data_IF_730995005791
#
_entry.id   IF_730995005791
#
_cell.length_a   1.000
_cell.length_b   1.000
_cell.length_c   1.000
_cell.angle_alpha   90.00
_cell.angle_beta   90.00
_cell.angle_gamma   90.00
#
_symmetry.space_group_name_H-M   'P 1'
#
loop_
_entity.id
_entity.type
_entity.pdbx_description
1 polymer ?
#
# COMPACT_ATOMS: atom_id res chain seq x y z
N UNK A 1 12.07 -30.18 8.32
CA UNK A 1 11.18 -30.68 8.59
C UNK A 1 10.35 -30.05 6.79
N UNK A 2 9.28 -30.77 6.40
CA UNK A 2 8.71 -29.76 5.42
C UNK A 2 7.30 -28.95 6.50
N UNK A 3 7.45 -27.61 5.81
CA UNK A 3 6.31 -26.62 6.76
C UNK A 3 4.82 -27.18 7.63
N UNK A 4 3.96 -27.93 6.41
CA UNK A 4 3.01 -29.01 6.84
C UNK A 4 3.08 -29.85 8.44
N UNK A 5 4.22 -29.95 8.52
CA UNK A 5 4.77 -30.80 9.66
C UNK A 5 4.88 -29.77 10.76
N UNK A 6 5.14 -28.98 10.58
CA UNK A 6 5.42 -27.95 11.67
C UNK A 6 3.59 -26.82 12.14
N UNK A 7 3.20 -27.52 11.37
CA UNK A 7 1.87 -26.59 11.23
C UNK A 7 0.77 -27.61 11.98
N UNK A 8 1.43 -29.19 12.09
CA UNK A 8 1.28 -30.17 12.80
C UNK A 8 1.90 -30.11 13.89
N UNK A 9 2.60 -30.11 14.31
CA UNK A 9 3.54 -30.16 15.78
C UNK A 9 2.48 -29.63 17.11
N UNK A 10 1.75 -28.79 16.51
CA UNK A 10 1.03 -28.15 17.67
C UNK A 10 -0.35 -28.73 17.45
N UNK A 11 -0.80 -29.19 17.15
CA UNK A 11 -1.40 -30.78 17.03
C UNK A 11 -3.09 -30.66 17.02
N UNK A 12 -3.68 -29.75 16.37
CA UNK A 12 -5.44 -29.39 16.44
C UNK A 12 -5.77 -28.98 15.30
N UNK A 13 -5.51 -29.30 14.46
CA UNK A 13 -5.96 -29.09 12.58
C UNK A 13 -5.46 -30.66 11.85
N UNK A 14 -6.70 -31.15 11.25
CA UNK A 14 -6.24 -32.07 10.00
C UNK A 14 -5.11 -31.28 9.40
N UNK A 15 -3.76 -31.85 9.08
CA UNK A 15 -3.25 -31.28 7.91
C UNK A 15 -3.15 -31.05 6.86
N UNK A 16 -4.40 -31.55 6.40
CA UNK A 16 -4.67 -31.65 5.43
C UNK A 16 -6.01 -31.25 4.86
N UNK A 17 -6.90 -30.54 5.99
CA UNK A 17 -8.23 -30.06 6.16
C UNK A 17 -8.04 -28.42 5.84
N UNK A 18 -6.38 -27.93 6.87
CA UNK A 18 -6.03 -26.58 7.09
C UNK A 18 -5.24 -25.99 5.37
N UNK A 19 -4.60 -27.15 4.89
CA UNK A 19 -4.12 -27.33 3.54
C UNK A 19 -5.35 -27.32 2.33
N UNK A 20 -6.68 -27.85 2.83
CA UNK A 20 -7.48 -27.57 1.62
C UNK A 20 -7.70 -26.22 1.88
N UNK A 21 -8.39 -25.92 2.98
CA UNK A 21 -9.07 -24.24 3.34
C UNK A 21 -8.19 -23.37 2.40
N UNK A 22 -7.04 -23.10 3.24
CA UNK A 22 -6.17 -22.24 2.69
C UNK A 22 -5.74 -22.39 0.95
N UNK A 23 -5.75 -23.83 0.43
CA UNK A 23 -5.66 -23.86 -1.36
C UNK A 23 -6.73 -23.04 -2.03
N UNK A 24 -8.25 -23.53 -1.40
CA UNK A 24 -9.67 -22.56 -1.72
C UNK A 24 -9.56 -21.22 -1.52
N UNK A 25 -8.78 -20.45 -0.61
CA UNK A 25 -9.15 -19.59 -0.26
C UNK A 25 -8.04 -18.64 -1.49
N UNK A 26 -7.00 -18.91 -1.62
CA UNK A 26 -5.91 -19.06 -3.03
C UNK A 26 -6.57 -19.02 -4.37
N UNK A 27 -7.74 -20.27 -4.58
CA UNK A 27 -8.19 -20.31 -5.53
C UNK A 27 -9.26 -19.76 -5.94
N UNK A 28 -9.96 -18.97 -5.09
CA UNK A 28 -11.28 -17.83 -4.72
C UNK A 28 -10.18 -16.67 -5.73
N UNK A 29 -9.54 -16.03 -4.14
CA UNK A 29 -8.73 -15.02 -4.76
C UNK A 29 -8.16 -14.75 -6.26
N UNK A 30 -7.39 -16.10 -6.90
CA UNK A 30 -6.97 -15.94 -8.25
C UNK A 30 -8.08 -15.82 -9.29
N UNK A 31 -8.76 -16.53 -8.77
CA UNK A 31 -10.68 -16.25 -9.31
C UNK A 31 -11.63 -15.05 -8.96
N UNK A 32 -10.80 -13.66 -8.59
CA UNK A 32 -11.74 -12.89 -8.23
C UNK A 32 -12.82 -13.16 -7.45
N UNK A 33 -12.36 -14.06 -6.65
CA UNK A 33 -13.85 -14.22 -5.69
C UNK A 33 -13.51 -14.04 -4.34
N UNK A 34 -13.24 -12.42 -4.00
CA UNK A 34 -12.32 -12.27 -2.97
C UNK A 34 -13.00 -12.06 -1.71
N UNK A 35 -14.22 -12.03 -1.73
CA UNK A 35 -15.48 -12.56 -0.82
C UNK A 35 -15.27 -13.62 0.13
N UNK A 36 -15.31 -14.62 -0.93
CA UNK A 36 -15.30 -15.83 -0.54
C UNK A 36 -13.58 -16.23 -0.06
N UNK A 37 -12.93 -15.82 -0.52
CA UNK A 37 -11.51 -15.86 -0.34
C UNK A 37 -11.22 -15.30 1.47
N UNK A 38 -11.48 -13.89 1.80
CA UNK A 38 -11.95 -13.41 2.86
C UNK A 38 -12.25 -14.13 4.19
N UNK A 39 -13.45 -14.57 3.65
CA UNK A 39 -14.31 -15.58 4.67
C UNK A 39 -13.55 -17.09 4.83
N UNK A 40 -13.15 -17.58 3.95
CA UNK A 40 -12.08 -19.02 3.92
C UNK A 40 -11.12 -18.41 4.51
N UNK A 41 -10.57 -17.07 4.44
CA UNK A 41 -9.29 -17.22 5.62
C UNK A 41 -9.22 -16.63 6.79
N UNK A 42 -10.75 -15.81 6.86
CA UNK A 42 -11.69 -16.12 8.51
C UNK A 42 -11.33 -17.21 9.58
N UNK A 43 -12.23 -18.16 8.92
CA UNK A 43 -12.23 -19.59 9.49
C UNK A 43 -11.19 -19.94 9.36
N UNK A 44 -10.15 -20.48 8.39
CA UNK A 44 -8.76 -20.68 8.70
C UNK A 44 -7.83 -19.76 9.91
N UNK A 45 -8.05 -18.39 9.90
CA UNK A 45 -7.42 -17.83 10.87
C UNK A 45 -8.18 -18.20 12.69
N UNK A 46 -9.79 -18.30 12.62
CA UNK A 46 -10.51 -18.53 13.70
C UNK A 46 -10.27 -20.02 14.03
N UNK A 47 -10.13 -21.69 13.47
CA UNK A 47 -9.66 -22.07 13.89
C UNK A 47 -8.40 -22.40 14.11
N UNK A 48 -7.65 -21.83 13.40
CA UNK A 48 -5.96 -21.98 13.96
C UNK A 48 -6.04 -21.68 15.10
N UNK A 49 -6.17 -20.27 15.68
CA UNK A 49 -6.22 -19.49 16.95
C UNK A 49 -6.83 -20.56 18.22
N UNK A 50 -8.29 -21.33 18.00
CA UNK A 50 -8.57 -22.70 18.25
C UNK A 50 -7.72 -23.64 18.96
N UNK A 51 -7.09 -23.77 17.65
CA UNK A 51 -6.25 -25.21 17.51
C UNK A 51 -4.96 -24.63 18.10
N UNK A 52 -4.42 -23.81 18.83
CA UNK A 52 -3.43 -23.26 19.16
C UNK A 52 -1.92 -23.02 18.30
N UNK A 53 -2.29 -23.21 16.99
CA UNK A 53 -1.54 -22.90 16.07
C UNK A 53 -1.12 -21.50 15.30
N UNK A 54 -0.58 -20.36 16.49
CA UNK A 54 -0.18 -19.42 16.14
C UNK A 54 0.42 -18.54 14.84
N UNK A 55 1.14 -19.70 14.33
CA UNK A 55 1.76 -19.14 12.96
C UNK A 55 0.89 -19.37 11.82
N UNK A 56 -0.01 -20.29 11.90
CA UNK A 56 -1.38 -20.38 10.69
C UNK A 56 -2.02 -19.28 11.49
N UNK A 57 -2.55 -19.29 12.53
CA UNK A 57 -3.20 -18.08 12.44
C UNK A 57 -3.41 -16.58 12.44
N UNK A 58 -1.69 -16.40 12.44
CA UNK A 58 -1.07 -14.87 11.70
C UNK A 58 -1.09 -14.97 10.45
N UNK A 59 -0.60 -16.22 9.64
CA UNK A 59 -0.69 -16.17 8.60
C UNK A 59 -2.15 -15.94 7.68
N UNK A 60 -3.02 -16.80 8.44
CA UNK A 60 -4.57 -16.52 7.60
C UNK A 60 -5.43 -15.03 7.64
N UNK A 61 -4.34 -14.58 8.90
CA UNK A 61 -5.11 -13.20 9.25
C UNK A 61 -4.00 -12.34 7.78
N UNK A 62 -2.95 -13.09 7.95
CA UNK A 62 -1.85 -11.88 6.71
C UNK A 62 -2.63 -11.65 5.57
N UNK A 63 -3.02 -12.91 4.80
CA UNK A 63 -3.52 -13.43 3.99
C UNK A 63 -5.03 -13.00 3.29
N UNK A 64 -5.78 -12.88 4.29
CA UNK A 64 -6.81 -12.13 4.87
C UNK A 64 -7.02 -10.92 4.16
N UNK A 65 -6.10 -9.63 5.13
CA UNK A 65 -5.48 -8.58 4.87
C UNK A 65 -4.89 -8.19 3.25
N UNK A 66 -4.14 -9.30 3.05
CA UNK A 66 -3.32 -8.99 1.38
C UNK A 66 -4.66 -9.45 0.47
N UNK A 67 -5.68 -10.27 0.60
CA UNK A 67 -6.69 -10.45 -0.17
C UNK A 67 -7.89 -9.35 -0.02
N UNK A 68 -7.99 -8.79 0.87
CA UNK A 68 -8.91 -7.45 1.47
C UNK A 68 -8.19 -6.34 0.10
N UNK A 69 -6.56 -6.25 0.62
CA UNK A 69 -5.75 -5.27 -0.07
C UNK A 69 -5.99 -5.26 -1.45
N UNK A 70 -5.95 -6.79 -2.63
CA UNK A 70 -5.88 -6.89 -3.60
C UNK A 70 -7.49 -5.85 -4.31
N UNK A 71 -8.73 -6.33 -3.63
CA UNK A 71 -9.68 -5.55 -3.47
C UNK A 71 -9.83 -4.13 -3.63
N UNK A 72 -8.88 -3.53 -3.15
CA UNK A 72 -9.01 -2.32 -2.51
C UNK A 72 -9.19 -2.24 -1.47
N UNK A 73 -9.65 -3.14 -0.75
CA UNK A 73 -10.81 -2.97 0.47
C UNK A 73 -10.32 -3.23 1.82
N UNK A 74 -8.99 -2.49 1.88
CA UNK A 74 -8.08 -2.25 3.26
C UNK A 74 -6.37 -2.00 3.32
N UNK A 75 -6.01 -1.25 3.60
CA UNK A 75 -4.73 -1.42 4.47
C UNK A 75 -5.01 -1.76 6.05
N UNK A 76 -6.00 -1.39 6.88
CA UNK A 76 -5.86 -1.58 7.91
C UNK A 76 -7.06 -2.58 8.94
N UNK A 77 -7.12 -3.63 9.54
CA UNK A 77 -7.53 -4.09 10.61
C UNK A 77 -9.46 -4.69 10.72
N UNK A 78 -9.08 -5.62 10.21
CA UNK A 78 -10.15 -6.49 11.07
C UNK A 78 -11.76 -6.52 11.10
N UNK A 79 -12.36 -5.24 11.50
CA UNK A 79 -13.36 -4.79 11.81
C UNK A 79 -14.29 -4.23 10.61
N UNK A 80 -13.13 -3.43 9.84
CA UNK A 80 -14.23 -3.27 8.68
C UNK A 80 -14.59 -4.56 7.67
N UNK A 81 -14.00 -5.17 8.21
CA UNK A 81 -14.54 -6.71 6.81
C UNK A 81 -15.73 -6.61 7.10
N UNK A 82 -16.53 -6.89 8.12
CA UNK A 82 -18.09 -7.27 8.25
C UNK A 82 -18.79 -6.71 7.72
N UNK A 83 -18.32 -5.25 7.60
CA UNK A 83 -19.42 -4.28 6.48
C UNK A 83 -19.11 -3.64 5.50
N UNK A 84 -18.09 -4.14 4.89
CA UNK A 84 -17.55 -3.93 3.51
C UNK A 84 -17.84 -5.37 2.96
N UNK A 85 -17.69 -6.33 3.45
CA UNK A 85 -18.14 -7.67 2.76
C UNK A 85 -19.57 -7.90 2.30
N UNK A 86 -20.41 -6.88 2.60
CA UNK A 86 -21.81 -6.59 2.02
C UNK A 86 -21.67 -5.98 0.79
N UNK A 87 -20.71 -4.82 1.04
CA UNK A 87 -21.02 -3.76 -0.37
C UNK A 87 -20.09 -4.60 -1.64
N UNK A 88 -18.92 -5.61 -0.94
CA UNK A 88 -17.68 -6.34 -1.99
C UNK A 88 -18.53 -7.46 -2.62
N UNK A 89 -19.62 -7.86 -1.59
CA UNK A 89 -20.64 -9.25 -2.41
C UNK A 89 -21.47 -8.28 -3.61
N UNK A 90 -21.79 -7.15 -3.50
CA UNK A 90 -22.34 -6.25 -4.27
C UNK A 90 -21.68 -6.35 -5.72
N UNK A 91 -20.53 -5.61 -5.84
CA UNK A 91 -19.33 -5.48 -6.85
C UNK A 91 -19.37 -6.65 -7.21
N UNK A 92 -18.98 -8.01 -6.82
CA UNK A 92 -18.96 -9.26 -6.84
C UNK A 92 -19.56 -9.65 -8.35
N UNK A 93 -20.80 -8.95 -8.25
CA UNK A 93 -22.14 -9.22 -9.10
C UNK A 93 -22.28 -8.91 -10.56
N UNK A 94 -21.44 -7.36 -10.45
CA UNK A 94 -20.88 -6.35 -11.50
C UNK A 94 -20.16 -6.61 -12.59
N UNK A 95 -19.50 -8.08 -12.49
CA UNK A 95 -18.12 -8.25 -13.56
C UNK A 95 -17.04 -7.55 -13.56
N UNK A 96 -16.63 -6.91 -12.67
CA UNK A 96 -15.41 -5.91 -12.60
C UNK A 96 -14.49 -6.85 -12.69
N UNK A 97 -13.38 -6.81 -13.36
CA UNK A 97 -11.90 -7.41 -13.40
C UNK A 97 -11.43 -7.12 -11.98
N UNK A 98 -11.48 -7.93 -11.10
CA UNK A 98 -10.79 -7.47 -9.92
C UNK A 98 -9.73 -8.96 -9.53
N UNK A 99 -9.08 -9.85 -10.94
CA UNK A 99 -8.73 -10.79 -10.72
C UNK A 99 -7.10 -10.12 -11.07
N UNK A 100 -6.33 -10.67 -10.42
CA UNK A 100 -4.83 -10.64 -11.29
C UNK A 100 -4.53 -11.74 -12.05
N UNK A 101 -3.38 -11.23 -13.01
CA UNK A 101 -3.48 -12.63 -13.91
C UNK A 101 -3.50 -14.36 -13.38
N UNK A 102 -4.40 -15.14 -14.32
CA UNK A 102 -4.20 -16.36 -13.47
C UNK A 102 -3.09 -16.81 -13.29
N UNK A 103 -3.07 -17.51 -12.01
CA UNK A 103 -2.20 -18.20 -11.93
C UNK A 103 -2.25 -19.74 -11.75
N UNK A 104 -1.20 -20.41 -13.00
CA UNK A 104 -1.82 -21.74 -12.95
C UNK A 104 -1.81 -22.73 -11.36
N UNK A 105 -1.98 -23.96 -11.33
CA UNK A 105 -1.88 -24.77 -10.22
C UNK A 105 -0.77 -24.87 -9.83
N UNK A 106 0.29 -25.12 -10.39
CA UNK A 106 1.57 -25.18 -10.31
C UNK A 106 2.69 -23.72 -9.39
N UNK A 107 2.19 -22.83 -9.99
CA UNK A 107 2.28 -21.69 -9.65
C UNK A 107 1.74 -21.27 -8.31
N UNK A 108 0.57 -21.54 -8.06
CA UNK A 108 -0.14 -21.36 -6.75
C UNK A 108 0.25 -22.51 -5.87
N UNK A 109 0.62 -23.61 -6.22
CA UNK A 109 1.45 -24.13 -5.58
C UNK A 109 2.78 -24.09 -4.50
N UNK A 110 3.49 -23.84 -5.43
CA UNK A 110 4.95 -23.09 -5.87
C UNK A 110 4.90 -21.63 -4.61
N UNK A 111 3.73 -21.23 -5.23
CA UNK A 111 3.64 -19.62 -3.96
C UNK A 111 3.41 -19.63 -2.73
N UNK A 112 2.39 -20.88 -2.43
CA UNK A 112 1.67 -21.02 -1.29
C UNK A 112 3.17 -22.00 -0.13
N UNK A 113 3.59 -23.00 -0.61
CA UNK A 113 4.66 -23.36 -0.13
C UNK A 113 6.13 -22.46 0.10
N UNK A 114 6.15 -22.00 -0.38
CA UNK A 114 7.29 -20.64 -0.40
C UNK A 114 6.86 -19.35 0.63
N UNK A 115 5.29 -19.42 0.71
CA UNK A 115 4.99 -18.22 1.74
C UNK A 115 4.57 -19.02 3.11
N UNK A 116 4.55 -20.16 3.07
CA UNK A 116 5.06 -20.97 4.12
C UNK A 116 6.09 -21.69 4.69
N UNK A 117 7.16 -20.41 4.45
CA UNK A 117 8.19 -20.60 5.12
C UNK A 117 8.65 -19.70 5.73
N UNK A 118 9.58 -19.91 6.88
CA UNK A 118 10.02 -18.64 7.68
C UNK A 118 9.95 -17.30 7.11
N UNK A 119 11.47 -17.35 5.89
CA UNK A 119 11.86 -15.98 4.97
C UNK A 119 10.25 -15.51 4.26
N UNK A 120 9.28 -16.38 4.35
CA UNK A 120 7.95 -16.19 3.33
C UNK A 120 7.14 -15.14 5.09
N UNK A 121 7.11 -15.70 5.96
CA UNK A 121 6.07 -15.10 6.97
C UNK A 121 6.71 -13.62 7.49
N UNK A 122 8.08 -13.73 7.61
CA UNK A 122 9.23 -12.36 8.04
C UNK A 122 8.55 -11.30 6.62
N UNK A 123 8.84 -11.83 5.20
CA UNK A 123 8.48 -11.07 4.21
C UNK A 123 7.08 -10.10 4.43
N UNK A 124 5.80 -11.18 4.64
CA UNK A 124 4.51 -10.87 5.03
C UNK A 124 4.37 -10.07 5.87
N UNK A 125 4.78 -10.23 7.12
CA UNK A 125 5.26 -8.77 8.39
C UNK A 125 5.99 -7.44 8.18
N UNK A 126 6.60 -7.88 6.91
CA UNK A 126 7.53 -6.63 6.66
C UNK A 126 6.26 -5.63 5.62
N UNK A 127 5.41 -6.12 5.03
CA UNK A 127 4.46 -5.90 4.31
C UNK A 127 3.10 -5.02 5.00
N UNK A 128 2.90 -6.01 6.06
CA UNK A 128 1.63 -5.56 6.77
C UNK A 128 2.55 -4.21 7.82
N UNK A 129 3.96 -4.16 8.38
CA UNK A 129 4.41 -3.14 8.98
C UNK A 129 4.01 -2.01 8.14
N UNK A 130 4.92 -1.59 7.07
CA UNK A 130 5.10 -1.11 5.91
C UNK A 130 3.76 -0.23 5.53
N UNK A 131 2.79 -1.14 5.73
CA UNK A 131 1.24 -0.84 5.16
C UNK A 131 0.36 0.11 6.67
N UNK A 132 1.00 -0.26 7.68
CA UNK A 132 0.72 0.23 8.68
C UNK A 132 1.55 1.38 9.55
N UNK A 133 2.58 1.98 8.73
CA UNK A 133 3.54 3.25 8.72
C UNK A 133 4.69 2.67 9.32
N UNK A 134 4.91 1.14 10.04
CA UNK A 134 5.82 0.84 11.28
C UNK A 134 6.87 0.34 9.87
N UNK A 135 7.86 1.57 8.69
CA UNK A 135 8.66 1.34 8.32
C UNK A 135 9.77 0.37 8.58
N UNK A 136 10.39 0.91 10.14
CA UNK A 136 11.35 0.37 10.98
C UNK A 136 11.32 -1.04 10.91
N UNK A 137 10.04 -1.34 11.60
CA UNK A 137 9.71 -2.83 11.75
C UNK A 137 9.58 -3.61 10.15
N UNK A 138 9.08 -3.17 9.70
CA UNK A 138 9.63 -3.38 8.34
C UNK A 138 10.95 -3.85 8.04
N UNK A 139 11.64 -3.05 7.92
CA UNK A 139 12.99 -3.60 7.64
C UNK A 139 14.37 -4.73 8.77
N UNK A 140 12.99 -4.46 9.90
CA UNK A 140 13.67 -5.13 10.66
C UNK A 140 13.27 -7.08 10.20
N UNK A 141 12.09 -7.03 9.80
CA UNK A 141 11.85 -8.29 9.37
C UNK A 141 12.01 -8.95 8.06
N UNK A 142 12.43 -7.46 6.44
CA UNK A 142 13.43 -8.12 5.80
C UNK A 142 14.77 -8.26 6.25
N UNK A 143 15.40 -7.93 7.44
CA UNK A 143 16.38 -8.36 7.81
C UNK A 143 16.54 -9.78 8.18
N UNK A 144 15.59 -10.08 8.95
CA UNK A 144 15.37 -11.45 9.70
C UNK A 144 14.89 -13.05 8.13
N UNK A 145 14.16 -11.72 7.12
CA UNK A 145 13.89 -12.82 5.89
C UNK A 145 15.18 -12.96 5.43
N UNK A 146 16.10 -12.44 5.41
CA UNK A 146 17.16 -12.58 4.82
C UNK A 146 18.56 -13.68 5.88
N UNK A 147 18.26 -13.43 6.94
CA UNK A 147 19.14 -14.28 7.72
C UNK A 147 18.86 -15.76 8.03
N UNK A 148 17.44 -16.40 7.59
CA UNK A 148 16.41 -17.21 7.89
C UNK A 148 17.11 -18.32 6.79
N UNK A 149 17.79 -19.64 7.09
CA UNK A 149 18.32 -20.65 5.87
C UNK A 149 17.04 -21.15 5.12
N UNK A 150 16.94 -20.76 4.17
CA UNK A 150 16.39 -21.28 2.66
C UNK A 150 16.40 -22.48 2.15
N UNK A 151 15.37 -23.24 2.32
CA UNK A 151 15.36 -24.31 1.33
C UNK A 151 14.79 -24.66 0.31
N UNK A 152 15.20 -22.97 -0.49
CA UNK A 152 14.45 -22.67 -1.83
C UNK A 152 13.30 -22.21 -2.10
N UNK A 153 13.89 -21.00 -2.17
CA UNK A 153 12.31 -19.98 -1.93
C UNK A 153 11.72 -19.82 -3.29
N UNK A 154 10.37 -19.75 -3.76
CA UNK A 154 10.02 -19.49 -5.43
C UNK A 154 10.88 -18.34 -5.63
N UNK A 155 11.22 -18.09 -6.86
CA UNK A 155 12.01 -17.10 -7.14
C UNK A 155 11.49 -15.60 -6.61
N UNK A 156 10.02 -15.80 -7.07
CA UNK A 156 9.62 -14.34 -6.65
C UNK A 156 9.58 -14.25 -5.44
N UNK A 157 9.87 -14.97 -4.10
CA UNK A 157 9.90 -13.99 -3.27
C UNK A 157 11.00 -13.24 -2.46
N UNK A 158 12.16 -13.05 -3.09
CA UNK A 158 13.48 -12.74 -2.43
C UNK A 158 12.85 -11.42 -3.19
N UNK A 159 12.76 -11.13 -4.71
CA UNK A 159 12.12 -10.30 -5.50
C UNK A 159 11.50 -9.09 -4.76
N UNK A 160 10.05 -9.64 -4.62
CA UNK A 160 9.19 -9.07 -4.13
C UNK A 160 9.68 -8.71 -2.47
N UNK A 161 10.49 -9.35 -1.56
CA UNK A 161 11.12 -8.74 -0.82
C UNK A 161 12.40 -7.85 -0.68
N UNK A 162 12.77 -6.94 -1.78
CA UNK A 162 13.49 -6.57 -2.20
C UNK A 162 12.26 -5.24 -2.81
N UNK A 163 11.04 -5.49 -3.22
CA UNK A 163 10.25 -4.74 -3.50
C UNK A 163 9.83 -3.67 -2.35
N UNK A 164 9.20 -4.64 -1.08
CA UNK A 164 8.98 -3.57 0.00
C UNK A 164 10.20 -3.14 0.62
N UNK A 165 11.43 -3.61 0.65
CA UNK A 165 12.33 -2.80 1.11
C UNK A 165 12.59 -1.25 0.36
N UNK A 166 12.68 -1.53 -0.96
CA UNK A 166 12.63 -0.10 -2.06
C UNK A 166 10.98 0.79 -1.08
N UNK A 167 10.29 0.29 -1.36
CA UNK A 167 8.54 1.06 -0.74
C UNK A 167 9.11 1.78 0.83
N UNK A 168 9.70 0.98 1.52
CA UNK A 168 9.97 0.87 2.77
C UNK A 168 11.56 2.13 3.13
N UNK A 169 12.45 2.23 2.30
CA UNK A 169 13.06 2.80 2.34
C UNK A 169 13.06 4.36 1.53
N UNK A 170 11.86 4.89 0.48
CA UNK A 170 11.58 5.83 -0.11
C UNK A 170 9.93 6.20 0.95
N UNK A 171 9.68 5.38 1.66
CA UNK A 171 8.71 6.07 2.52
C UNK A 171 9.11 6.46 3.99
N UNK A 172 10.89 5.91 3.94
CA UNK A 172 11.47 6.76 5.45
C UNK A 172 12.35 7.86 4.50
N UNK A 173 12.60 8.13 3.19
CA UNK A 173 12.95 9.39 2.75
C UNK A 173 14.56 8.91 2.28
N UNK A 174 14.36 7.90 2.23
CA UNK A 174 15.92 7.10 1.67
C UNK A 174 15.71 6.44 -0.01
N UNK A 175 15.41 8.03 -1.18
CA UNK A 175 14.92 7.63 -1.95
C UNK A 175 15.99 7.24 -3.09
N UNK A 176 17.46 7.26 -2.78
CA UNK A 176 18.65 7.21 -3.61
C UNK A 176 18.67 5.58 -3.59
N UNK A 177 19.09 4.85 -1.99
CA UNK A 177 18.94 3.53 -1.69
C UNK A 177 17.28 3.01 -2.38
N UNK A 178 16.30 3.40 -2.38
CA UNK A 178 14.92 3.04 -2.71
C UNK A 178 14.97 2.62 -4.45
N UNK A 179 15.53 3.69 -4.70
CA UNK A 179 15.50 3.50 -6.69
C UNK A 179 17.10 2.41 -6.57
N UNK A 180 17.63 2.49 -5.69
CA UNK A 180 18.89 1.23 -6.26
C UNK A 180 18.59 -0.02 -6.02
N UNK A 181 17.50 -0.20 -4.75
CA UNK A 181 16.95 -1.20 -4.65
C UNK A 181 15.79 -1.97 -5.61
N UNK A 182 14.75 -0.92 -6.15
CA UNK A 182 13.76 -1.10 -7.24
C UNK A 182 14.72 -1.68 -8.63
N UNK A 183 15.96 -0.75 -8.85
CA UNK A 183 16.14 -1.26 -10.09
C UNK A 183 17.14 -2.41 -10.30
N UNK A 184 17.96 -3.31 -8.97
CA UNK A 184 18.26 -4.63 -8.92
C UNK A 184 16.93 -5.49 -8.77
N UNK A 185 15.77 -5.38 -8.27
CA UNK A 185 14.60 -6.04 -8.35
C UNK A 185 14.44 -5.92 -9.56
N UNK A 186 14.08 -4.86 -10.49
CA UNK A 186 13.20 -4.81 -12.00
C UNK A 186 14.28 -6.02 -13.04
N UNK A 187 15.13 -5.41 -12.95
CA UNK A 187 16.64 -6.67 -13.29
C UNK A 187 16.86 -7.95 -13.23
N UNK A 188 16.75 -8.11 -12.14
CA UNK A 188 16.51 -9.78 -11.25
C UNK A 188 15.27 -10.05 -12.33
N UNK A 189 13.81 -10.06 -11.55
CA UNK A 189 12.76 -10.31 -12.53
C UNK A 189 12.43 -10.54 -13.56
N UNK A 190 13.44 -9.28 -14.71
CA UNK A 190 13.77 -9.65 -16.18
C UNK A 190 14.32 -10.57 -16.27
N UNK A 191 15.84 -11.07 -15.75
CA UNK A 191 16.42 -12.09 -15.74
C UNK A 191 15.84 -13.47 -15.72
N UNK A 192 15.16 -13.67 -14.99
CA UNK A 192 14.92 -14.93 -14.10
C UNK A 192 13.22 -15.34 -14.89
N UNK A 193 12.77 -14.68 -15.78
CA UNK A 193 11.74 -14.62 -15.92
C UNK A 193 10.48 -14.17 -15.33
N UNK A 194 10.65 -13.77 -14.04
CA UNK A 194 9.96 -13.40 -12.65
C UNK A 194 8.65 -13.24 -13.09
N UNK A 195 7.59 -13.88 -12.26
CA UNK A 195 6.14 -13.67 -11.87
C UNK A 195 5.98 -12.37 -12.44
N UNK A 196 4.37 -11.77 -13.38
CA UNK A 196 4.51 -11.05 -14.25
C UNK A 196 4.30 -10.03 -12.84
N UNK A 197 3.50 -10.55 -12.14
CA UNK A 197 3.09 -9.21 -10.70
C UNK A 197 4.24 -8.77 -10.33
N UNK A 198 5.32 -9.47 -10.35
CA UNK A 198 6.41 -8.83 -9.11
C UNK A 198 7.16 -8.31 -9.93
N UNK A 199 7.15 -8.06 -11.24
CA UNK A 199 8.36 -7.54 -12.35
C UNK A 199 7.47 -6.42 -12.74
N UNK A 200 6.07 -6.41 -12.83
CA UNK A 200 5.17 -4.49 -12.70
C UNK A 200 4.93 -4.06 -11.31
N UNK A 201 5.47 -4.94 -9.95
CA UNK A 201 5.45 -4.43 -8.59
C UNK A 201 6.70 -3.74 -8.83
N UNK A 202 7.89 -4.41 -9.20
CA UNK A 202 9.11 -4.04 -9.24
C UNK A 202 9.05 -2.25 -10.31
N UNK A 203 8.76 -3.31 -11.33
CA UNK A 203 8.55 -1.25 -12.05
C UNK A 203 7.91 0.01 -12.04
N UNK A 204 6.65 -0.41 -10.84
CA UNK A 204 6.32 0.67 -10.29
C UNK A 204 6.73 0.99 -9.02
N UNK A 205 8.17 0.45 -8.24
CA UNK A 205 8.59 0.83 -7.25
C UNK A 205 9.96 1.56 -7.74
N UNK A 206 10.29 1.57 -8.83
CA UNK A 206 11.13 2.28 -10.05
C UNK A 206 10.17 4.05 -10.38
N UNK A 207 9.22 3.77 -10.66
CA UNK A 207 8.67 4.84 -11.04
C UNK A 207 8.39 5.59 -10.12
N UNK A 208 7.98 5.09 -9.09
CA UNK A 208 8.02 6.25 -7.29
C UNK A 208 9.30 6.64 -6.78
N UNK A 209 9.99 5.80 -6.58
CA UNK A 209 11.32 6.24 -6.73
C UNK A 209 11.84 7.38 -7.22
N UNK A 210 12.13 7.15 -8.47
CA UNK A 210 12.49 8.36 -9.70
C UNK A 210 11.52 9.54 -9.15
N UNK A 211 10.13 9.25 -8.76
CA UNK A 211 9.24 10.33 -8.34
C UNK A 211 9.71 11.38 -7.30
N UNK A 212 10.19 10.19 -6.00
CA UNK A 212 10.71 10.95 -5.10
C UNK A 212 11.79 11.69 -5.12
N UNK A 213 13.31 10.98 -6.16
CA UNK A 213 14.05 12.07 -6.92
C UNK A 213 14.07 12.83 -7.30
N UNK A 214 12.94 13.49 -7.73
CA UNK A 214 12.12 14.87 -8.79
C UNK A 214 12.76 14.34 -9.70
N UNK A 215 13.45 13.34 -10.29
CA UNK A 215 13.56 12.79 -12.10
C UNK A 215 11.94 12.78 -12.77
N UNK A 216 11.15 13.38 -12.88
CA UNK A 216 10.04 13.78 -13.36
C UNK A 216 9.53 13.05 -14.65
N UNK A 217 10.05 13.28 -15.65
CA UNK A 217 10.37 12.82 -16.91
C UNK A 217 10.69 11.35 -17.05
N UNK A 218 11.48 10.67 -15.93
CA UNK A 218 11.44 9.26 -16.16
C UNK A 218 10.43 8.94 -15.67
N UNK A 219 10.11 9.43 -14.36
CA UNK A 219 8.98 8.81 -13.43
C UNK A 219 7.84 8.42 -14.84
N UNK A 220 7.25 10.14 -15.10
CA UNK A 220 6.34 9.94 -15.84
C UNK A 220 6.28 8.88 -17.05
N UNK A 221 7.22 9.04 -17.92
CA UNK A 221 7.86 7.64 -18.61
C UNK A 221 7.53 6.06 -18.47
N UNK A 222 7.53 6.07 -17.13
CA UNK A 222 7.58 4.38 -16.22
C UNK A 222 6.41 4.79 -16.05
N UNK A 223 5.92 5.16 -15.45
CA UNK A 223 4.33 5.05 -14.96
C UNK A 223 3.03 5.13 -16.55
N UNK A 224 3.64 5.47 -17.43
CA UNK A 224 2.51 5.42 -18.45
C UNK A 224 2.89 4.23 -19.73
N UNK A 225 4.73 3.75 -19.45
CA UNK A 225 4.66 2.14 -19.63
C UNK A 225 3.81 1.14 -18.87
N UNK A 226 3.67 1.70 -17.53
CA UNK A 226 2.97 0.44 -16.62
C UNK A 226 1.32 0.80 -16.94
N UNK A 227 1.01 1.49 -17.28
CA UNK A 227 -0.85 2.05 -17.42
C UNK A 227 -0.92 1.27 -18.53
N UNK A 228 -0.09 1.02 -19.71
CA UNK A 228 -0.20 0.23 -20.52
C UNK A 228 -0.03 -1.20 -20.88
N UNK A 229 0.73 -1.64 -19.78
CA UNK A 229 0.93 -2.81 -19.54
C UNK A 229 -0.20 -3.81 -18.74
N UNK A 230 -0.94 -5.07 -19.44
CA UNK A 230 -1.70 -5.56 -19.25
C UNK A 230 -1.82 -6.31 -18.09
N UNK A 231 -0.55 -6.48 -17.22
CA UNK A 231 -0.08 -7.19 -16.09
C UNK A 231 -0.71 -6.25 -14.79
N UNK A 232 -0.65 -4.84 -15.19
CA UNK A 232 -0.60 -3.95 -14.27
C UNK A 232 -2.16 -3.14 -14.63
N UNK A 233 -2.85 -3.50 -15.32
CA UNK A 233 -4.60 -3.17 -15.89
C UNK A 233 -5.40 -3.83 -14.34
N UNK A 234 -4.77 -4.22 -13.58
CA UNK A 234 -6.03 -4.55 -12.24
C UNK A 234 -6.87 -3.00 -11.21
N UNK A 235 -7.35 -2.94 -10.46
CA UNK A 235 -7.47 -1.53 -10.15
C UNK A 235 -6.46 -1.28 -9.47
N UNK A 236 -5.66 -1.59 -8.24
CA UNK A 236 -5.15 -1.06 -7.66
C UNK A 236 -3.87 -0.38 -8.68
N UNK A 237 -3.09 -1.42 -9.61
CA UNK A 237 -2.08 -0.76 -10.69
C UNK A 237 -2.63 0.27 -11.20
N UNK A 238 -3.77 0.14 -12.05
CA UNK A 238 -4.31 1.59 -12.63
C UNK A 238 -4.79 3.02 -11.59
N UNK A 239 -5.06 2.80 -10.36
CA UNK A 239 -5.53 3.54 -9.79
C UNK A 239 -3.61 4.17 -9.46
N UNK A 240 -2.94 3.30 -8.53
CA UNK A 240 -1.48 3.71 -8.31
C UNK A 240 -0.72 5.09 -9.65
N UNK A 241 -0.80 3.91 -10.78
CA UNK A 241 -0.10 4.66 -12.14
C UNK A 241 -1.12 6.07 -12.22
N UNK A 242 -2.58 6.38 -11.94
CA UNK A 242 -3.11 7.50 -12.15
C UNK A 242 -2.70 8.33 -10.49
N UNK A 243 -2.56 8.49 -10.39
CA UNK A 243 -1.91 9.01 -8.97
C UNK A 243 -0.88 9.04 -9.19
N UNK A 244 0.14 8.42 -9.95
CA UNK A 244 2.44 8.82 -10.43
C UNK A 244 2.25 9.60 -10.91
N UNK A 245 0.88 9.37 -12.54
CA UNK A 245 1.16 10.16 -13.73
C UNK A 245 0.48 11.97 -12.66
N UNK A 246 -0.64 11.53 -12.28
CA UNK A 246 -1.29 13.29 -11.59
C UNK A 246 -0.06 13.61 -10.95
N UNK A 247 0.68 13.44 -9.61
CA UNK A 247 1.83 13.87 -8.73
C UNK A 247 2.20 14.41 -9.91
N UNK A 248 3.34 13.58 -11.01
CA UNK A 248 4.24 14.05 -11.94
C UNK A 248 3.84 15.39 -12.83
N UNK A 249 2.68 15.33 -13.23
CA UNK A 249 2.49 16.32 -13.98
C UNK A 249 1.93 17.17 -13.00
N UNK A 250 1.12 17.57 -12.07
CA UNK A 250 1.78 18.22 -10.73
C UNK A 250 2.74 19.11 -10.97
N UNK A 251 3.85 18.45 -10.48
CA UNK A 251 4.97 18.93 -10.64
C UNK A 251 5.42 19.58 -11.62
N UNK A 252 5.33 19.21 -12.57
CA UNK A 252 5.55 19.76 -14.20
C UNK A 252 4.79 21.26 -14.18
N UNK A 253 3.64 21.45 -13.63
CA UNK A 253 2.66 22.49 -13.80
C UNK A 253 1.85 22.01 -14.78
N UNK A 254 1.81 21.19 -15.24
CA UNK A 254 0.68 20.26 -16.19
C UNK A 254 -0.64 20.00 -15.37
N UNK A 255 -1.01 21.14 -14.61
CA UNK A 255 -2.06 21.28 -13.68
C UNK A 255 -3.43 20.60 -14.33
N UNK A 256 -4.04 20.93 -15.70
CA UNK A 256 -4.85 20.28 -16.45
C UNK A 256 -4.59 18.79 -17.06
N UNK A 257 -3.93 18.45 -17.23
CA UNK A 257 -3.70 16.67 -17.47
C UNK A 257 -3.86 16.32 -15.79
N UNK A 258 -3.00 17.16 -15.04
CA UNK A 258 -2.61 16.70 -14.03
C UNK A 258 -4.39 16.02 -12.69
N UNK A 259 -5.68 16.95 -13.28
CA UNK A 259 -6.81 17.08 -12.62
C UNK A 259 -7.52 15.86 -13.37
N UNK A 260 -7.03 15.77 -14.54
CA UNK A 260 -7.68 14.42 -15.59
C UNK A 260 -7.28 12.78 -14.99
N UNK A 261 -6.12 13.08 -14.68
CA UNK A 261 -5.49 11.46 -13.66
C UNK A 261 -5.80 11.50 -12.89
N UNK A 262 -5.57 12.56 -11.70
CA UNK A 262 -6.66 12.88 -10.43
C UNK A 262 -7.65 12.55 -9.77
N UNK A 263 -8.66 12.48 -10.60
CA UNK A 263 -10.17 12.37 -10.88
C UNK A 263 -10.29 10.90 -11.41
N UNK A 264 -9.49 10.26 -12.30
CA UNK A 264 -9.79 8.99 -12.66
C UNK A 264 -9.49 8.05 -11.53
N UNK A 265 -8.20 8.22 -11.00
CA UNK A 265 -7.75 7.78 -9.90
C UNK A 265 -8.70 7.91 -8.81
N UNK A 266 -9.24 8.97 -8.36
CA UNK A 266 -10.36 9.27 -7.23
C UNK A 266 -11.89 8.38 -7.74
N UNK A 267 -12.02 8.13 -8.44
CA UNK A 267 -13.05 7.59 -8.98
C UNK A 267 -12.96 6.25 -9.26
N UNK A 268 -11.95 6.02 -10.05
CA UNK A 268 -10.99 4.14 -9.72
C UNK A 268 -11.16 3.82 -8.51
N UNK A 269 -10.72 4.45 -7.58
CA UNK A 269 -10.55 4.36 -5.90
C UNK A 269 -12.21 3.82 -5.08
N UNK A 270 -12.93 4.91 -5.21
CA UNK A 270 -14.08 4.80 -4.81
C UNK A 270 -14.77 3.56 -5.42
N UNK A 271 -15.20 3.09 -6.69
CA UNK A 271 -15.64 2.38 -7.46
C UNK A 271 -15.21 1.07 -6.79
N UNK A 272 -13.79 0.73 -6.29
CA UNK A 272 -13.20 -0.20 -6.00
C UNK A 272 -13.08 -0.51 -4.20
N UNK A 273 -13.85 0.61 -3.31
CA UNK A 273 -13.60 0.57 -2.49
C UNK A 273 -11.96 0.61 -1.53
N UNK A 274 -11.39 1.61 -2.76
CA UNK A 274 -9.96 1.29 -2.09
C UNK A 274 -9.86 2.97 -1.44
N UNK A 275 -9.99 2.74 0.04
CA UNK A 275 -10.10 3.73 1.07
C UNK A 275 -8.86 4.73 1.06
N UNK A 276 -7.14 4.17 0.71
CA UNK A 276 -6.08 4.66 0.92
C UNK A 276 -5.89 5.35 -0.11
N UNK A 277 -6.32 4.75 -1.76
CA UNK A 277 -5.92 5.29 -2.63
C UNK A 277 -6.85 6.97 -2.82
N UNK A 278 -7.95 6.37 -2.51
CA UNK A 278 -9.11 7.57 -2.26
C UNK A 278 -8.50 8.58 -1.94
N UNK A 279 -8.26 8.74 -0.26
CA UNK A 279 -7.34 9.19 0.37
C UNK A 279 -6.41 10.47 -0.23
N UNK A 280 -5.40 9.51 -0.86
CA UNK A 280 -4.30 10.09 -1.80
C UNK A 280 -4.90 10.96 -3.07
N UNK A 281 -5.72 10.34 -3.77
CA UNK A 281 -6.11 11.19 -4.98
C UNK A 281 -6.64 12.07 -4.32
N UNK A 282 -7.51 12.60 -3.32
CA UNK A 282 -8.08 14.17 -2.66
C UNK A 282 -6.98 14.36 -2.10
N UNK A 283 -5.74 14.12 -1.41
CA UNK A 283 -5.05 14.71 -0.92
C UNK A 283 -4.21 15.61 -1.55
N UNK A 284 -3.90 14.34 -3.08
CA UNK A 284 -3.27 15.56 -4.45
C UNK A 284 -4.16 16.42 -5.10
N UNK A 285 -5.30 16.09 -4.86
CA UNK A 285 -6.35 17.39 -5.51
C UNK A 285 -6.58 18.33 -4.92
N UNK A 286 -6.59 18.60 -3.39
CA UNK A 286 -6.01 19.19 -2.31
C UNK A 286 -4.84 20.56 -2.64
N UNK A 287 -4.16 20.00 -3.28
CA UNK A 287 -2.36 20.40 -3.66
C UNK A 287 -2.72 20.77 -4.98
N UNK A 288 -3.72 19.76 -5.76
CA UNK A 288 -3.43 20.51 -7.17
C UNK A 288 -4.66 21.80 -6.91
N UNK A 289 -5.29 21.90 -6.25
CA UNK A 289 -6.17 23.29 -6.02
C UNK A 289 -5.66 24.01 -5.31
N UNK A 290 -4.63 24.16 -4.78
CA UNK A 290 -3.68 25.44 -4.12
C UNK A 290 -2.60 25.22 -5.29
N UNK A 291 -2.12 24.91 -6.04
CA UNK A 291 -1.17 25.30 -6.94
C UNK A 291 -1.88 25.85 -8.04
N UNK A 292 -3.14 26.11 -8.22
CA UNK A 292 -4.09 26.40 -9.23
C UNK A 292 -4.85 28.11 -8.63
N UNK A 293 -4.22 28.16 -6.97
CA UNK A 293 -4.80 29.46 -6.31
C UNK A 293 -6.14 29.53 -6.03
N UNK A 294 -6.30 28.08 -5.99
CA UNK A 294 -8.29 28.38 -5.76
C UNK A 294 -8.52 28.67 -3.94
N UNK A 295 -9.37 28.79 -4.07
CA UNK A 295 -9.89 29.35 -2.92
C UNK A 295 -9.50 28.42 -1.19
N UNK A 296 -9.74 29.31 -0.38
CA UNK A 296 -9.34 28.55 0.86
C UNK A 296 -10.23 27.23 1.27
N UNK A 297 -11.65 27.78 1.07
CA UNK A 297 -13.01 26.55 1.49
C UNK A 297 -12.85 25.61 0.34
N UNK A 298 -12.60 25.58 -1.06
CA UNK A 298 -12.44 24.77 -2.10
C UNK A 298 -11.45 23.57 -1.55
N UNK A 299 -10.00 24.18 -0.88
CA UNK A 299 -9.67 23.26 -0.66
C UNK A 299 -9.82 22.25 0.56
N UNK A 300 -10.42 23.19 1.68
CA UNK A 300 -10.98 22.65 3.36
C UNK A 300 -11.92 22.10 3.11
N UNK A 301 -12.74 21.76 2.22
CA UNK A 301 -13.79 21.04 1.57
C UNK A 301 -13.33 19.38 1.24
N UNK A 302 -12.33 19.79 0.23
CA UNK A 302 -11.78 18.46 0.07
C UNK A 302 -11.10 17.33 1.33
N UNK A 303 -10.02 18.70 2.19
CA UNK A 303 -9.68 18.11 3.66
C UNK A 303 -10.55 17.48 4.26
N UNK A 304 -11.45 18.19 4.57
CA UNK A 304 -12.79 18.24 5.29
C UNK A 304 -13.63 16.66 4.86
N UNK A 305 -13.70 15.97 3.93
CA UNK A 305 -14.03 14.86 3.26
C UNK A 305 -12.80 13.87 3.78
N UNK A 306 -12.08 13.76 3.54
CA UNK A 306 -11.02 13.19 3.84
C UNK A 306 -11.06 12.91 5.40
N UNK A 307 -10.75 14.01 6.13
CA UNK A 307 -11.08 13.57 7.60
C UNK A 307 -12.07 12.65 8.17
N UNK A 308 -13.17 12.84 7.40
CA UNK A 308 -14.13 12.44 7.88
C UNK A 308 -14.00 10.68 7.47
N UNK A 309 -13.26 9.88 6.34
CA UNK A 309 -12.60 9.02 6.11
C UNK A 309 -11.94 8.66 6.34
N UNK A 310 -10.79 9.05 7.01
CA UNK A 310 -9.29 9.15 8.18
C UNK A 310 -9.82 7.85 9.41
N UNK A 311 -10.73 8.09 9.94
CA UNK A 311 -11.31 6.98 10.31
C UNK A 311 -11.56 6.05 10.40
N UNK A 312 -11.13 5.31 8.70
CA UNK A 312 -11.21 4.35 8.33
C UNK A 312 -10.32 3.45 8.15
N UNK A 313 -9.08 4.16 8.03
CA UNK A 313 -7.50 3.95 7.90
C UNK A 313 -6.27 4.06 9.19
N UNK A 314 -6.78 4.97 9.90
CA UNK A 314 -5.83 5.41 10.77
C UNK A 314 -4.24 5.69 10.62
N UNK A 315 -3.96 5.82 9.26
CA UNK A 315 -2.07 6.22 9.21
C UNK A 315 -1.71 7.23 9.39
N UNK A 316 -0.94 6.62 10.30
CA UNK A 316 0.05 8.65 10.66
C UNK A 316 0.46 9.32 9.64
N UNK A 317 1.31 8.71 8.45
CA UNK A 317 1.46 9.54 7.56
C UNK A 317 -0.01 9.84 6.50
N UNK A 318 -0.60 9.52 6.21
CA UNK A 318 -1.73 10.18 5.77
C UNK A 318 -2.57 10.89 6.76
N UNK A 319 -2.46 11.05 8.12
CA UNK A 319 -3.37 12.11 8.99
C UNK A 319 -2.24 13.15 9.21
N UNK A 320 -0.70 13.35 9.10
CA UNK A 320 -0.05 13.96 8.74
C UNK A 320 -0.11 15.11 7.87
N UNK A 321 -0.31 14.35 6.50
CA UNK A 321 -0.30 15.01 5.07
C UNK A 321 -1.77 15.80 5.24
N UNK A 322 -2.70 15.03 5.88
CA UNK A 322 -3.91 15.41 5.92
C UNK A 322 -4.04 17.34 6.88
N UNK A 323 -3.27 16.81 8.04
CA UNK A 323 -3.34 18.15 9.11
C UNK A 323 -2.59 18.99 8.63
N UNK A 324 -1.36 18.81 7.65
CA UNK A 324 -0.93 19.60 6.91
C UNK A 324 -1.09 20.58 5.78
N UNK A 325 -1.89 20.15 4.89
CA UNK A 325 -2.65 20.37 4.09
C UNK A 325 -3.45 21.31 4.08
N UNK A 326 -4.29 20.83 5.02
CA UNK A 326 -5.49 21.59 5.79
C UNK A 326 -4.81 22.80 6.60
N UNK A 327 -4.13 22.57 7.20
CA UNK A 327 -3.55 23.77 8.18
C UNK A 327 -3.02 25.31 6.80
N UNK A 328 -2.78 24.59 5.79
CA UNK A 328 -1.57 25.57 5.20
C UNK A 328 -3.09 26.07 3.91
N UNK A 329 -4.24 25.52 4.28
CA UNK A 329 -5.39 26.08 3.45
C UNK A 329 -6.65 27.00 4.14
N UNK A 330 -5.99 26.93 5.82
CA UNK A 330 -7.02 27.45 6.51
C UNK A 330 -6.43 28.85 6.89
N UNK A 331 -7.26 29.38 7.68
CA UNK A 331 -7.06 30.92 8.20
C UNK A 331 -7.28 30.73 9.68
N UNK A 332 -6.89 31.96 10.67
CA UNK A 332 -6.36 32.36 11.57
C UNK A 332 -6.46 30.84 13.06
N UNK A 333 -7.20 30.94 13.64
CA UNK A 333 -7.40 30.02 14.52
C UNK A 333 -7.67 28.74 14.01
N UNK A 334 -7.62 28.08 12.88
CA UNK A 334 -8.20 27.64 12.34
C UNK A 334 -7.27 26.42 11.89
N UNK A 335 -5.91 27.21 11.41
CA UNK A 335 -4.93 27.02 10.89
C UNK A 335 -4.11 26.19 11.76
N UNK A 336 -3.46 27.42 12.94
CA UNK A 336 -2.87 27.06 14.63
C UNK A 336 -3.57 25.78 14.91
N UNK A 337 -4.90 25.50 14.86
CA UNK A 337 -4.77 24.04 15.77
C UNK A 337 -4.90 23.07 14.78
N UNK A 338 -4.58 23.27 13.25
CA UNK A 338 -4.52 21.76 12.42
C UNK A 338 -2.73 21.37 12.75
N UNK A 339 -1.69 22.39 12.58
CA UNK A 339 -0.50 22.88 12.99
C UNK A 339 0.10 21.97 13.78
N UNK A 340 -0.98 22.39 15.24
CA UNK A 340 -0.79 21.69 16.61
C UNK A 340 -1.07 20.18 16.50
N UNK A 341 -2.07 19.92 16.01
CA UNK A 341 -2.48 18.42 15.39
C UNK A 341 -1.57 17.44 14.54
N UNK A 342 -0.72 18.43 14.16
CA UNK A 342 0.47 17.78 12.87
C UNK A 342 1.62 17.78 14.00
N UNK A 343 1.35 18.34 14.28
CA UNK A 343 2.41 18.24 15.64
C UNK A 343 2.62 17.04 16.75
N UNK A 344 1.26 16.86 17.09
CA UNK A 344 0.36 15.72 18.03
C UNK A 344 0.95 14.69 17.30
N UNK A 345 0.79 14.60 15.79
CA UNK A 345 1.40 12.98 14.94
C UNK A 345 2.23 12.73 14.74
N UNK A 346 3.56 13.91 15.01
CA UNK A 346 4.86 13.60 14.79
C UNK A 346 5.87 12.78 15.64
N UNK A 347 5.28 12.54 16.69
CA UNK A 347 5.77 11.45 17.47
C UNK A 347 5.26 10.28 17.41
N UNK A 348 4.27 9.91 16.94
CA UNK A 348 3.47 8.70 16.17
C UNK A 348 4.01 8.03 14.89
N UNK A 349 4.22 9.41 14.03
CA UNK A 349 5.38 8.98 13.39
C UNK A 349 6.62 8.13 13.26
N UNK A 350 6.95 9.33 14.16
CA UNK A 350 8.70 8.62 14.25
C UNK A 350 8.89 7.40 14.77
N UNK A 351 8.07 7.19 16.21
CA UNK A 351 7.95 5.45 16.74
C UNK A 351 8.07 4.36 15.44
N UNK A 352 8.07 4.77 14.52
CA UNK A 352 6.96 3.69 13.24
C UNK A 352 8.06 4.00 12.13
N UNK A 353 8.48 4.54 11.69
CA UNK A 353 9.27 5.48 10.07
C UNK A 353 10.72 5.59 10.66
N UNK A 354 11.36 5.42 11.90
CA UNK A 354 12.71 5.92 12.23
C UNK A 354 13.35 7.14 11.45
N UNK A 355 13.27 7.55 10.00
CA UNK A 355 13.15 8.67 9.85
C UNK A 355 11.98 10.38 10.23
N UNK A 356 12.58 10.95 10.94
CA UNK A 356 11.33 12.20 10.53
C UNK A 356 12.16 13.24 9.77
N UNK A 357 12.91 13.47 9.77
CA UNK A 357 13.68 14.72 9.02
C UNK A 357 12.82 15.60 8.01
N UNK A 358 12.02 14.50 6.97
CA UNK A 358 11.32 15.57 5.93
C UNK A 358 9.68 15.60 6.54
N UNK A 359 9.47 14.54 7.41
CA UNK A 359 8.67 15.24 8.24
C UNK A 359 7.98 16.08 9.23
N UNK A 360 9.21 16.54 9.99
CA UNK A 360 9.71 17.63 10.48
C UNK A 360 9.63 18.94 9.95
N UNK A 361 10.06 18.81 9.43
CA UNK A 361 10.43 19.93 7.90
C UNK A 361 9.25 20.37 7.37
N UNK A 362 8.32 19.39 7.14
CA UNK A 362 6.81 19.63 6.41
C UNK A 362 5.99 20.69 7.46
N UNK A 363 5.79 19.64 9.10
CA UNK A 363 5.44 20.64 10.17
C UNK A 363 6.00 21.79 10.24
N UNK A 364 7.55 21.87 9.96
CA UNK A 364 7.93 23.47 10.08
C UNK A 364 7.63 24.39 9.14
N UNK A 365 7.78 23.78 8.06
CA UNK A 365 7.05 24.59 6.81
C UNK A 365 5.82 25.46 7.31
N UNK A 366 4.92 24.35 7.96
CA UNK A 366 3.75 24.72 8.28
C UNK A 366 3.31 25.62 8.96
N UNK A 367 4.17 25.68 10.60
CA UNK A 367 3.90 26.66 11.10
C UNK A 367 4.99 27.87 11.17
N UNK A 368 5.57 28.07 10.15
CA UNK A 368 6.49 29.14 9.95
C UNK A 368 5.37 29.73 8.68
N UNK A 369 4.85 28.93 8.14
CA UNK A 369 3.76 29.72 6.55
C UNK A 369 2.84 30.02 6.99
N UNK A 370 2.17 29.52 8.29
CA UNK A 370 0.68 29.90 8.76
C UNK A 370 1.33 31.26 9.73
N UNK A 371 2.38 31.54 10.43
CA UNK A 371 2.69 32.38 11.07
C UNK A 371 2.88 33.67 10.27
N UNK A 372 3.76 33.31 9.33
CA UNK A 372 4.16 34.40 8.10
C UNK A 372 2.77 35.12 7.08
N UNK A 373 1.72 33.99 7.01
CA UNK A 373 1.09 34.36 6.12
C UNK A 373 1.13 34.39 4.62
N UNK A 374 2.31 33.30 4.49
CA UNK A 374 2.64 33.63 3.25
C UNK A 374 1.98 32.03 2.89
N UNK A 375 1.58 31.88 1.74
CA UNK A 375 1.98 30.70 0.84
C UNK A 375 3.01 29.94 0.58
N UNK A 376 2.93 28.99 1.39
CA UNK A 376 4.43 27.89 1.43
C UNK A 376 4.51 26.97 0.08
N UNK A 377 5.66 26.44 -0.37
CA UNK A 377 5.71 25.70 -1.40
C UNK A 377 4.57 24.27 -1.48
N UNK A 378 4.24 23.77 -2.92
CA UNK A 378 3.46 22.88 -3.00
C UNK A 378 4.22 21.98 -2.39
N UNK A 379 3.13 20.85 -1.68
CA UNK A 379 3.56 19.43 -0.56
C UNK A 379 3.95 18.34 -1.69
N UNK A 380 4.99 17.73 -1.76
CA UNK A 380 5.03 16.68 -2.60
C UNK A 380 4.52 15.25 -1.89
N UNK A 381 3.37 14.73 -2.47
CA UNK A 381 2.88 13.71 -2.60
C UNK A 381 3.67 12.46 -2.59
N UNK A 382 3.74 11.63 -1.35
CA UNK A 382 4.43 10.19 -1.90
C UNK A 382 3.42 9.29 -1.71
N UNK A 383 3.12 8.19 -2.22
CA UNK A 383 2.18 7.35 -2.35
C UNK A 383 2.58 6.10 -2.07
N UNK A 384 2.06 5.75 -0.78
CA UNK A 384 1.57 4.10 0.03
C UNK A 384 1.84 3.30 -0.94
#
# INVERSE_FOLDING_TARGET
MPTAQLIAAEGLLDGDEAAGLFRRALHDRARGRAVRACETWARLELAARHAGARHLAVQAGAERAVTLTWMGALSVAGVLCEQLLVELAELEQDGAPLAPPPLDQAEIDGFAGAWFSLPGLHRLRAEQLRRAGDYAGALEELEEASRSPDQRPHEALPLWGRVILSESLRLAGDFEGAHEVAIAAEEQATRSGGHPWVRVTANRAVARALLGLDELDAALARFTALADDPAHRHADGGIACDLGIGETLRRRGDHARAQVHLDRASAAALRHGHVVGWIQAQLCLAELARARHASAGEVTAIVADVQRRLALVEHPFLRLRTFAIGALSATGEQAERLVDRAEDELPRFHRRSCDLELERELVEICRVAVAAGEEPPPIAMDFL
#
